data_IF_737114280535
#
_entry.id   IF_737114280535
#
_cell.length_a   1.000
_cell.length_b   1.000
_cell.length_c   1.000
_cell.angle_alpha   90.00
_cell.angle_beta   90.00
_cell.angle_gamma   90.00
#
_symmetry.space_group_name_H-M   'P 1'
#
loop_
_entity.id
_entity.type
_entity.pdbx_description
1 polymer ?
#
# COMPACT_ATOMS: atom_id res chain seq x y z
N UNK A 1 7.03 1.60 -33.58
CA UNK A 1 7.33 1.06 -32.73
C UNK A 1 6.97 2.01 -32.21
N UNK A 2 5.84 1.93 -30.60
CA UNK A 2 5.24 3.15 -30.44
C UNK A 2 6.07 3.67 -29.34
N UNK A 3 6.24 4.57 -29.13
CA UNK A 3 6.76 5.86 -28.48
C UNK A 3 6.14 5.81 -26.97
N UNK A 4 6.73 4.98 -25.88
CA UNK A 4 7.04 5.57 -24.42
C UNK A 4 5.93 5.80 -23.66
N UNK A 5 5.12 4.60 -23.40
CA UNK A 5 4.65 4.00 -22.77
C UNK A 5 4.86 2.69 -21.28
N UNK A 6 5.88 3.26 -21.02
CA UNK A 6 6.63 2.56 -19.64
C UNK A 6 5.70 3.12 -18.47
N UNK A 7 4.66 2.67 -17.82
CA UNK A 7 3.67 2.76 -16.95
C UNK A 7 4.11 2.03 -15.96
N UNK A 8 5.54 1.58 -15.86
CA UNK A 8 5.97 0.24 -15.19
C UNK A 8 5.80 0.48 -13.76
N UNK A 9 5.62 -0.06 -13.01
CA UNK A 9 5.52 0.00 -11.41
C UNK A 9 7.16 -0.22 -10.93
N UNK A 10 7.53 0.88 -10.59
CA UNK A 10 8.33 0.85 -9.57
C UNK A 10 8.36 0.86 -8.26
N UNK A 11 9.18 0.02 -7.85
CA UNK A 11 8.83 -0.92 -5.93
C UNK A 11 10.17 -0.14 -5.28
N UNK A 12 9.89 0.39 -4.40
CA UNK A 12 10.73 1.32 -3.41
C UNK A 12 10.56 0.81 -2.35
N UNK A 13 11.11 -0.34 -1.50
CA UNK A 13 10.90 -0.70 -0.48
C UNK A 13 10.94 0.47 0.75
N UNK A 14 10.15 0.62 1.42
CA UNK A 14 10.48 1.98 2.40
C UNK A 14 10.62 2.90 2.12
N UNK A 15 10.86 3.54 0.96
CA UNK A 15 10.95 4.22 -0.16
C UNK A 15 12.90 5.35 0.18
N UNK A 16 13.43 3.75 0.42
CA UNK A 16 14.96 3.76 0.48
C UNK A 16 15.79 3.46 -0.57
N UNK A 17 15.85 4.14 -1.68
CA UNK A 17 16.31 3.73 -2.81
C UNK A 17 18.30 3.72 -2.82
N UNK A 18 18.57 4.08 -1.18
CA UNK A 18 19.82 4.17 -0.20
C UNK A 18 20.38 3.20 0.92
N UNK A 19 19.64 2.26 0.67
CA UNK A 19 19.67 0.96 1.42
C UNK A 19 21.41 0.61 1.79
N UNK A 20 22.19 1.08 2.44
CA UNK A 20 22.84 -0.07 3.13
C UNK A 20 22.66 -1.43 3.29
N UNK A 21 21.69 -1.68 3.79
CA UNK A 21 21.58 -3.20 4.45
C UNK A 21 20.72 -4.03 3.71
N UNK A 22 20.56 -5.36 4.15
CA UNK A 22 19.54 -6.66 3.55
C UNK A 22 18.03 -5.62 3.81
N UNK A 23 16.97 -5.89 2.78
CA UNK A 23 15.57 -5.49 3.21
C UNK A 23 15.03 -6.57 4.24
N UNK A 24 15.57 -7.78 4.34
CA UNK A 24 15.42 -8.15 5.69
C UNK A 24 15.27 -7.59 6.64
N UNK A 25 16.59 -6.83 6.98
CA UNK A 25 16.57 -6.38 8.29
C UNK A 25 15.63 -4.94 8.37
N UNK A 26 15.47 -4.12 7.10
CA UNK A 26 14.65 -3.14 7.59
C UNK A 26 13.42 -3.35 7.71
N UNK A 27 12.70 -4.72 7.33
CA UNK A 27 11.77 -5.17 7.23
C UNK A 27 11.30 -6.10 9.18
N UNK A 28 12.27 -6.50 9.54
CA UNK A 28 12.28 -6.86 11.24
C UNK A 28 12.37 -5.58 11.68
N UNK A 29 13.01 -4.46 11.69
CA UNK A 29 12.56 -3.17 12.69
C UNK A 29 11.68 -2.92 12.53
N UNK A 30 10.79 -2.95 11.40
CA UNK A 30 9.50 -2.40 11.20
C UNK A 30 8.65 -2.93 12.09
N UNK A 31 8.91 -4.34 11.59
CA UNK A 31 7.94 -5.43 12.53
C UNK A 31 7.87 -5.44 13.58
N UNK A 32 9.19 -5.40 14.49
CA UNK A 32 9.65 -5.01 15.74
C UNK A 32 9.32 -4.00 16.47
N UNK A 33 8.66 -2.48 15.47
CA UNK A 33 8.21 -1.49 15.90
C UNK A 33 6.69 -1.53 16.13
N UNK A 34 5.60 -2.43 15.44
CA UNK A 34 4.62 -2.41 15.02
C UNK A 34 4.13 -3.73 16.32
N UNK A 35 5.06 -4.63 16.37
CA UNK A 35 4.75 -5.49 17.48
C UNK A 35 4.84 -4.89 19.19
N UNK A 36 5.32 -3.70 19.57
CA UNK A 36 5.13 -3.18 20.97
C UNK A 36 4.05 -2.76 20.89
N UNK A 37 2.92 -2.56 19.81
CA UNK A 37 1.86 -1.67 19.78
C UNK A 37 1.64 -0.35 20.25
N UNK A 38 2.56 0.51 19.80
CA UNK A 38 2.24 1.84 20.76
C UNK A 38 2.60 2.33 19.33
N UNK A 39 2.33 2.10 18.13
CA UNK A 39 2.85 2.71 16.95
C UNK A 39 1.33 2.30 15.95
N UNK A 40 1.10 3.36 15.72
CA UNK A 40 0.19 3.31 14.13
C UNK A 40 0.50 3.29 13.12
N UNK A 41 0.40 2.91 12.12
CA UNK A 41 0.59 3.15 10.78
C UNK A 41 -0.05 3.09 9.24
N UNK A 42 0.34 4.57 8.66
CA UNK A 42 -0.91 4.88 7.80
C UNK A 42 -0.32 4.57 6.64
N UNK A 43 -0.79 4.29 5.30
CA UNK A 43 -0.35 4.63 3.94
C UNK A 43 -1.01 6.01 3.69
N UNK A 44 -0.02 6.76 3.34
CA UNK A 44 -0.71 8.09 2.60
C UNK A 44 -0.29 8.23 1.03
N UNK A 45 -1.14 8.13 0.39
CA UNK A 45 -0.87 9.09 -1.35
C UNK A 45 -1.06 10.01 -1.31
N UNK A 46 0.27 10.64 -1.95
CA UNK A 46 0.63 12.44 -1.92
C UNK A 46 0.45 12.58 -3.60
N UNK A 47 0.02 11.18 -4.28
CA UNK A 47 -0.21 11.31 -6.17
C UNK A 47 -1.09 11.61 -6.34
N UNK A 48 -1.53 11.49 -7.43
CA UNK A 48 -2.90 10.81 -8.23
C UNK A 48 -3.86 9.95 -8.16
N UNK A 49 -5.10 10.28 -7.49
CA UNK A 49 -6.03 9.01 -6.83
C UNK A 49 -6.85 8.95 -8.14
N UNK A 50 -6.91 8.10 -9.05
CA UNK A 50 -7.79 7.98 -10.10
C UNK A 50 -8.25 9.35 -11.22
N UNK A 51 -6.76 9.58 -11.49
CA UNK A 51 -7.02 10.80 -12.10
C UNK A 51 -7.08 12.11 -11.58
N UNK A 52 -7.29 12.61 -10.37
CA UNK A 52 -7.79 13.10 -9.08
C UNK A 52 -6.65 13.75 -8.44
N UNK A 53 -5.78 15.11 -8.37
CA UNK A 53 -5.25 15.15 -7.82
C UNK A 53 -5.19 15.07 -6.15
N UNK A 54 -4.43 14.70 -5.64
CA UNK A 54 -3.86 14.64 -3.91
C UNK A 54 -3.38 15.91 -3.71
N UNK A 55 -3.76 16.92 -2.80
CA UNK A 55 -3.68 18.25 -2.69
C UNK A 55 -2.56 18.48 -1.67
N UNK A 56 -1.83 19.30 -1.23
CA UNK A 56 -1.34 19.33 0.30
C UNK A 56 -1.93 19.13 0.95
N UNK A 57 -3.18 20.44 0.64
CA UNK A 57 -4.09 20.68 1.75
C UNK A 57 -4.87 19.26 1.90
N UNK A 58 -5.42 18.39 1.38
CA UNK A 58 -5.96 16.67 1.40
C UNK A 58 -5.38 16.18 2.33
N UNK A 59 -3.70 15.46 1.99
CA UNK A 59 -2.93 14.94 2.97
C UNK A 59 -2.50 15.49 4.24
N UNK A 60 -2.34 16.86 4.40
CA UNK A 60 -2.50 17.66 5.38
C UNK A 60 -3.41 17.54 6.71
N UNK A 61 -4.64 17.48 5.75
CA UNK A 61 -6.01 17.97 6.51
C UNK A 61 -6.38 15.92 7.00
N UNK A 62 -5.88 15.17 6.55
CA UNK A 62 -5.98 13.56 6.66
C UNK A 62 -4.98 13.36 7.57
N UNK A 63 -3.62 13.96 8.10
CA UNK A 63 -2.86 14.26 8.90
C UNK A 63 -3.27 14.59 10.37
N UNK A 64 -3.92 15.74 10.17
CA UNK A 64 -4.58 16.43 11.09
C UNK A 64 -5.54 15.52 11.85
N UNK A 65 -6.56 14.79 10.95
CA UNK A 65 -7.95 14.13 11.28
C UNK A 65 -7.42 13.21 12.23
N UNK A 66 -6.08 12.39 11.48
CA UNK A 66 -6.08 10.98 12.56
C UNK A 66 -5.20 11.62 13.66
N UNK A 67 -4.05 12.62 14.19
CA UNK A 67 -3.88 12.98 15.02
C UNK A 67 -4.79 13.72 16.16
N UNK A 68 -5.71 14.28 15.37
CA UNK A 68 -6.82 14.95 16.43
C UNK A 68 -7.67 13.37 16.72
N UNK A 69 -7.38 12.23 16.17
CA UNK A 69 -8.57 11.06 16.48
C UNK A 69 -10.07 11.76 15.92
N UNK A 70 -10.30 12.43 14.75
CA UNK A 70 -11.59 12.82 14.35
C UNK A 70 -11.86 12.03 12.64
N UNK A 71 -10.55 11.18 12.52
CA UNK A 71 -11.03 10.75 11.25
C UNK A 71 -11.42 9.48 10.90
N UNK A 72 -12.92 9.81 10.23
CA UNK A 72 -13.96 8.74 9.77
C UNK A 72 -13.55 7.61 8.94
N UNK A 73 -12.69 6.79 9.76
CA UNK A 73 -11.97 5.35 8.96
C UNK A 73 -13.49 4.29 8.43
N UNK A 74 -13.51 3.97 7.07
CA UNK A 74 -14.48 2.86 7.01
C UNK A 74 -13.84 1.37 6.12
N UNK A 75 -14.62 0.26 6.14
CA UNK A 75 -13.98 -0.42 5.77
C UNK A 75 -13.26 -0.36 4.18
N UNK A 76 -12.18 -0.84 3.91
CA UNK A 76 -11.94 -1.37 2.50
C UNK A 76 -12.54 -2.37 1.83
N UNK A 77 -13.54 -2.06 1.45
CA UNK A 77 -14.56 -3.00 0.65
C UNK A 77 -14.71 -4.14 1.08
N UNK A 78 -14.51 -5.24 0.58
CA UNK A 78 -14.10 -6.51 0.71
C UNK A 78 -12.89 -7.19 1.63
N UNK A 79 -11.83 -6.07 2.13
CA UNK A 79 -10.51 -6.41 2.87
C UNK A 79 -10.67 -6.31 4.58
N UNK A 80 -11.68 -6.94 5.42
CA UNK A 80 -11.40 -6.86 6.51
C UNK A 80 -10.93 -6.28 7.67
N UNK A 81 -9.24 -6.20 7.32
CA UNK A 81 -8.32 -5.70 7.91
C UNK A 81 -7.88 -4.19 7.77
N UNK A 82 -8.03 -3.78 6.41
CA UNK A 82 -8.04 -3.12 5.78
C UNK A 82 -8.93 -1.67 5.93
N UNK A 83 -9.05 -0.91 6.51
CA UNK A 83 -9.37 0.43 6.46
C UNK A 83 -8.96 1.72 5.44
N UNK A 84 -9.69 3.02 5.73
CA UNK A 84 -9.13 3.99 4.70
C UNK A 84 -10.06 4.96 5.45
N UNK A 85 -9.58 6.15 5.36
CA UNK A 85 -10.39 7.25 5.52
C UNK A 85 -10.79 8.18 4.59
N UNK A 86 -12.22 8.24 4.56
CA UNK A 86 -13.12 8.59 3.88
C UNK A 86 -13.20 9.95 3.28
N UNK A 87 -12.66 10.61 2.33
CA UNK A 87 -12.41 11.83 1.87
C UNK A 87 -13.53 11.90 0.80
N UNK A 88 -14.08 13.14 0.85
CA UNK A 88 -15.57 13.47 -0.03
C UNK A 88 -14.97 13.48 -1.60
N UNK A 89 -15.57 12.99 -2.39
CA UNK A 89 -14.98 12.85 -3.78
C UNK A 89 -13.81 12.17 -4.04
N UNK A 90 -13.07 11.27 -3.18
CA UNK A 90 -12.00 10.53 -3.48
C UNK A 90 -12.26 8.57 -2.85
N UNK A 91 -13.56 8.78 -3.09
CA UNK A 91 -14.39 6.94 -2.67
C UNK A 91 -13.44 6.38 -3.59
N UNK A 92 -13.57 5.38 -3.01
CA UNK A 92 -13.04 3.93 -3.54
C UNK A 92 -14.25 2.84 -4.21
N UNK A 93 -14.07 3.28 -5.41
CA UNK A 93 -15.27 2.51 -6.81
C UNK A 93 -14.86 0.79 -6.41
N UNK A 94 -15.19 0.31 -5.35
CA UNK A 94 -15.37 -0.88 -5.12
C UNK A 94 -16.08 -1.61 -6.19
N UNK A 95 -17.68 -1.58 -6.79
CA UNK A 95 -18.03 -2.03 -7.06
C UNK A 95 -17.58 -1.83 -9.08
N UNK A 96 -16.66 -0.91 -9.40
CA UNK A 96 -16.02 -0.94 -10.49
C UNK A 96 -15.36 -2.05 -10.80
N UNK A 97 -15.53 -2.94 -11.76
CA UNK A 97 -14.75 -3.92 -12.07
C UNK A 97 -13.29 -3.98 -12.44
N UNK A 98 -13.49 -3.10 -13.34
CA UNK A 98 -11.72 -2.52 -13.73
C UNK A 98 -10.90 -2.24 -12.42
N UNK A 99 -11.28 -1.48 -11.81
CA UNK A 99 -10.54 -1.09 -10.36
C UNK A 99 -10.49 -2.06 -9.51
N UNK A 100 -11.24 -3.24 -9.10
CA UNK A 100 -10.90 -4.79 -8.51
C UNK A 100 -9.84 -5.38 -9.26
N UNK A 101 -10.01 -5.41 -10.43
CA UNK A 101 -9.09 -6.16 -11.63
C UNK A 101 -7.15 -5.13 -11.69
N UNK A 102 -7.54 -3.97 -11.83
CA UNK A 102 -6.05 -3.09 -11.52
C UNK A 102 -5.49 -3.54 -9.64
N UNK A 103 -6.42 -3.40 -8.64
CA UNK A 103 -6.29 -3.41 -7.05
C UNK A 103 -5.41 -5.24 -7.26
N UNK A 104 -6.29 -5.81 -7.81
CA UNK A 104 -5.29 -7.40 -7.61
C UNK A 104 -3.74 -7.55 -8.49
N UNK A 105 -3.97 -6.79 -9.78
CA UNK A 105 -3.06 -6.65 -10.66
C UNK A 105 -1.58 -5.94 -9.87
N UNK A 106 -1.81 -4.94 -9.01
CA UNK A 106 -1.52 -4.36 -8.48
C UNK A 106 -0.34 -4.78 -7.15
N UNK A 107 -1.40 -5.89 -6.71
CA UNK A 107 -0.77 -6.72 -5.49
C UNK A 107 -0.04 -7.60 -6.05
N UNK A 108 -0.11 -8.21 -7.35
CA UNK A 108 0.46 -9.46 -7.56
C UNK A 108 1.55 -9.23 -7.91
N UNK A 109 1.60 -7.77 -8.61
CA UNK A 109 3.70 -7.10 -8.99
C UNK A 109 3.81 -7.13 -7.59
N UNK A 110 3.41 -6.73 -6.83
CA UNK A 110 4.21 -6.81 -5.42
C UNK A 110 4.74 -8.14 -4.99
N UNK A 111 4.02 -9.03 -4.78
CA UNK A 111 3.92 -10.43 -4.69
C UNK A 111 5.34 -10.91 -5.05
N UNK A 112 4.70 -10.61 -6.65
CA UNK A 112 6.28 -11.41 -7.40
C UNK A 112 7.36 -10.86 -7.01
N UNK A 113 7.74 -8.87 -6.83
CA UNK A 113 9.11 -8.18 -6.40
C UNK A 113 9.62 -9.10 -5.32
N UNK A 114 8.41 -9.12 -4.17
CA UNK A 114 8.92 -9.98 -3.11
C UNK A 114 9.69 -11.33 -3.41
N UNK A 115 9.11 -12.28 -4.15
CA UNK A 115 9.41 -13.52 -4.60
C UNK A 115 11.09 -13.20 -5.75
N UNK A 116 11.07 -12.63 -5.97
CA UNK A 116 12.34 -11.91 -7.21
C UNK A 116 13.45 -11.41 -6.46
N UNK A 117 13.32 -11.07 -5.06
CA UNK A 117 14.46 -11.01 -4.22
C UNK A 117 15.25 -12.08 -4.13
N UNK A 118 16.49 -11.47 -4.70
CA UNK A 118 17.84 -11.96 -3.82
C UNK A 118 17.98 -13.44 -2.59
N UNK A 119 18.45 -13.69 -2.08
CA UNK A 119 19.04 -14.19 -0.88
C UNK A 119 19.58 -13.32 -0.13
N UNK A 120 20.42 -12.53 0.04
CA UNK A 120 20.53 -11.15 0.62
C UNK A 120 19.67 -10.44 0.52
N UNK A 121 18.44 -10.15 -0.01
CA UNK A 121 17.38 -9.26 0.23
C UNK A 121 16.03 -10.10 0.43
N UNK A 122 16.01 -11.08 0.84
CA UNK A 122 15.01 -11.76 1.28
C UNK A 122 14.19 -11.60 1.95
N UNK A 123 13.17 -11.61 2.43
CA UNK A 123 12.15 -11.56 3.01
C UNK A 123 11.50 -12.85 3.91
N UNK A 124 10.78 -12.35 5.06
CA UNK A 124 10.25 -14.01 5.79
C UNK A 124 8.87 -13.93 4.23
N UNK A 125 8.40 -15.89 4.92
CA UNK A 125 7.89 -16.17 4.07
C UNK A 125 6.18 -15.19 3.53
N UNK A 126 5.85 -14.95 5.42
CA UNK A 126 4.79 -14.09 5.76
C UNK A 126 4.29 -12.82 4.81
N UNK A 127 5.93 -12.29 4.38
CA UNK A 127 5.76 -10.79 3.60
C UNK A 127 4.58 -11.32 2.30
N UNK A 128 5.14 -11.84 1.60
CA UNK A 128 4.48 -12.31 0.02
C UNK A 128 2.98 -12.61 0.61
N UNK A 129 3.12 -13.73 1.73
CA UNK A 129 1.40 -14.57 2.17
C UNK A 129 0.76 -13.44 2.29
N UNK A 130 1.12 -12.83 3.12
CA UNK A 130 -0.13 -11.49 3.88
C UNK A 130 -0.80 -10.86 2.33
N UNK A 131 0.12 -10.29 1.18
CA UNK A 131 -0.23 -9.77 0.26
C UNK A 131 -1.48 -10.99 -0.94
N UNK A 132 -0.37 -12.30 -0.68
CA UNK A 132 -1.23 -12.72 -1.31
C UNK A 132 -3.06 -13.69 -0.75
N UNK A 133 -3.34 -13.27 0.63
CA UNK A 133 -4.15 -13.36 1.05
C UNK A 133 -5.76 -12.16 0.99
N UNK A 134 -4.62 -11.36 0.78
CA UNK A 134 -5.35 -10.07 0.22
C UNK A 134 -6.19 -10.42 -1.08
N UNK A 135 -5.16 -10.90 -1.79
CA UNK A 135 -5.82 -10.93 -3.71
C UNK A 135 -6.91 -11.52 -3.52
N UNK A 136 -6.73 -13.42 -2.56
CA UNK A 136 -8.10 -14.42 -2.32
C UNK A 136 -8.98 -13.18 -1.81
N UNK A 137 -8.94 -12.66 -1.53
CA UNK A 137 -10.24 -12.12 -0.73
C UNK A 137 -10.82 -11.17 -1.73
N UNK A 138 -10.32 -10.62 -2.60
CA UNK A 138 -10.57 -9.77 -3.61
C UNK A 138 -11.18 -10.65 -4.84
N UNK A 139 -10.51 -11.88 -4.89
CA UNK A 139 -11.30 -12.60 -6.15
C UNK A 139 -12.96 -13.34 -5.95
N UNK A 140 -12.95 -13.33 -4.56
CA UNK A 140 -14.65 -14.03 -3.70
C UNK A 140 -15.63 -12.74 -4.61
#
# INVERSE_FOLDING_TARGET
MTNGDTNQLIIEPFANPFRAYPLGEDYQAFRTLFESGRTKCYVLNTGNYNGKKVTPAITLGSIEKIVRETGKFIPFGMLPRISYLSIEGMEVPFDDRAYRQLLQERLRIRTQYIRSLNAYHSLPKEAAESIENLIGQLAK
#
